data_IF_790136305573
#
_entry.id   IF_790136305573
#
_cell.length_a   1.000
_cell.length_b   1.000
_cell.length_c   1.000
_cell.angle_alpha   90.00
_cell.angle_beta   90.00
_cell.angle_gamma   90.00
#
_symmetry.space_group_name_H-M   'P 1'
#
loop_
_entity.id
_entity.type
_entity.pdbx_description
1 polymer ?
#
# COMPACT_ATOMS: atom_id res chain seq x y z
N UNK A 1 -11.72 10.06 -14.72
CA UNK A 1 -10.68 10.39 -15.77
C UNK A 1 -10.38 11.68 -16.58
N UNK A 2 -9.43 12.38 -17.25
CA UNK A 2 -9.21 13.32 -18.02
C UNK A 2 -8.55 13.28 -19.23
N UNK A 3 -8.60 14.39 -20.34
CA UNK A 3 -8.30 14.74 -21.59
C UNK A 3 -7.06 14.71 -21.62
N UNK A 4 -6.18 15.05 -20.46
CA UNK A 4 -4.89 15.40 -20.29
C UNK A 4 -3.94 15.49 -18.99
N UNK A 5 -2.44 15.21 -18.95
CA UNK A 5 -1.69 15.06 -17.40
C UNK A 5 -2.25 15.99 -16.69
N UNK A 6 -2.72 16.99 -15.85
CA UNK A 6 -3.24 17.52 -15.10
C UNK A 6 -4.47 17.65 -14.45
N UNK A 7 -4.60 18.68 -13.53
CA UNK A 7 -5.89 19.16 -12.58
C UNK A 7 -6.67 19.95 -13.86
N UNK A 8 -5.88 20.44 -14.75
CA UNK A 8 -6.12 21.80 -15.48
C UNK A 8 -7.20 21.29 -17.03
N UNK A 9 -6.87 20.12 -17.29
CA UNK A 9 -7.75 19.07 -18.10
C UNK A 9 -9.30 18.78 -18.12
N UNK A 10 -9.71 18.94 -18.70
CA UNK A 10 -11.51 19.10 -19.11
C UNK A 10 -12.04 17.43 -18.11
N UNK A 11 -12.45 16.57 -17.22
CA UNK A 11 -13.41 15.00 -16.76
C UNK A 11 -13.68 15.37 -17.96
N UNK A 12 -13.23 13.31 -18.46
CA UNK A 12 -14.33 13.04 -19.84
C UNK A 12 -15.44 12.40 -18.63
N UNK A 13 -16.45 12.36 -19.65
CA UNK A 13 -17.70 11.74 -19.12
C UNK A 13 -17.53 10.28 -19.49
N UNK A 14 -19.09 9.45 -19.39
CA UNK A 14 -19.14 7.91 -20.04
C UNK A 14 -19.40 8.17 -21.08
N UNK A 15 -19.80 9.08 -21.87
CA UNK A 15 -19.82 9.03 -23.49
C UNK A 15 -18.75 8.83 -23.97
N UNK A 16 -17.35 9.74 -23.39
CA UNK A 16 -16.01 9.85 -24.07
C UNK A 16 -15.21 8.50 -23.95
N UNK A 17 -15.82 7.87 -22.91
CA UNK A 17 -14.49 6.31 -22.27
C UNK A 17 -14.68 5.45 -24.15
N UNK A 18 -13.86 4.08 -24.03
CA UNK A 18 -13.05 3.40 -24.49
C UNK A 18 -14.83 2.00 -24.42
N UNK A 19 -15.16 1.10 -25.26
CA UNK A 19 -16.48 0.47 -24.35
C UNK A 19 -15.82 -0.72 -23.74
N UNK A 20 -14.14 -0.86 -23.61
CA UNK A 20 -13.60 -1.52 -22.45
C UNK A 20 -13.99 -0.72 -21.13
N UNK A 21 -13.47 0.49 -20.77
CA UNK A 21 -13.77 1.52 -19.40
C UNK A 21 -15.18 1.74 -19.46
N UNK A 22 -16.08 1.50 -20.24
CA UNK A 22 -17.77 1.98 -19.61
C UNK A 22 -18.09 0.91 -18.64
N UNK A 23 -17.27 -0.37 -19.95
CA UNK A 23 -17.73 -1.88 -18.79
C UNK A 23 -17.58 -1.59 -17.06
N UNK A 24 -16.16 -1.07 -16.87
CA UNK A 24 -15.65 -1.00 -15.57
C UNK A 24 -15.98 0.56 -15.23
N UNK A 25 -16.83 1.12 -15.60
CA UNK A 25 -16.93 2.56 -15.21
C UNK A 25 -18.22 2.91 -14.72
N UNK A 26 -18.60 4.01 -13.68
CA UNK A 26 -19.87 4.68 -12.93
C UNK A 26 -20.80 5.19 -14.17
N UNK A 27 -21.40 5.72 -14.30
CA UNK A 27 -22.07 6.61 -14.99
C UNK A 27 -21.71 7.86 -14.72
N UNK A 28 -21.15 8.17 -14.17
CA UNK A 28 -20.25 9.79 -14.21
C UNK A 28 -19.15 9.81 -14.70
N UNK A 29 -18.55 8.93 -15.61
CA UNK A 29 -17.38 8.56 -16.10
C UNK A 29 -16.22 8.16 -15.02
N UNK A 30 -16.11 8.00 -13.90
CA UNK A 30 -15.24 7.52 -12.96
C UNK A 30 -15.00 6.31 -13.01
N UNK A 31 -13.74 5.19 -13.33
CA UNK A 31 -13.64 4.03 -13.31
C UNK A 31 -13.78 3.13 -11.68
N UNK A 32 -14.34 2.24 -11.64
CA UNK A 32 -14.31 1.61 -10.72
C UNK A 32 -13.27 0.84 -10.24
N UNK A 33 -13.47 1.10 -8.80
CA UNK A 33 -12.20 0.12 -7.94
C UNK A 33 -11.58 -0.83 -8.53
N UNK A 34 -10.54 -1.43 -8.63
CA UNK A 34 -10.09 -2.83 -8.74
C UNK A 34 -10.04 -2.65 -10.03
N UNK A 35 -10.81 -1.70 -11.24
CA UNK A 35 -10.33 -1.87 -12.67
C UNK A 35 -8.69 -1.71 -13.07
N UNK A 36 -8.46 -2.70 -13.72
CA UNK A 36 -7.08 -3.16 -14.30
C UNK A 36 -6.95 -2.31 -15.39
N UNK A 37 -5.92 -1.50 -15.31
CA UNK A 37 -5.97 -0.40 -16.48
C UNK A 37 -4.38 -1.07 -17.28
N UNK A 38 -4.51 -0.72 -18.88
CA UNK A 38 -2.78 -0.50 -18.86
C UNK A 38 -2.50 0.72 -19.15
N UNK A 39 -1.38 1.21 -18.92
CA UNK A 39 -0.26 2.18 -18.72
C UNK A 39 0.74 2.44 -20.07
N UNK A 40 0.32 3.07 -20.43
CA UNK A 40 1.49 3.46 -21.97
C UNK A 40 2.19 4.38 -21.25
N UNK A 41 1.76 5.50 -20.42
CA UNK A 41 2.92 6.88 -20.03
C UNK A 41 2.58 6.81 -18.98
N UNK A 42 3.75 7.61 -18.26
CA UNK A 42 3.35 8.23 -17.04
C UNK A 42 4.15 9.96 -17.12
N UNK A 43 3.46 10.67 -16.93
CA UNK A 43 3.66 12.39 -16.68
C UNK A 43 3.64 13.41 -15.73
N UNK A 44 4.23 13.53 -14.66
CA UNK A 44 3.80 14.89 -14.15
C UNK A 44 2.32 13.98 -12.74
N UNK A 45 2.62 12.89 -12.61
CA UNK A 45 1.80 12.31 -11.56
C UNK A 45 0.16 11.53 -12.28
N UNK A 46 0.19 11.86 -13.86
CA UNK A 46 -0.58 11.21 -14.33
C UNK A 46 -0.02 10.03 -15.52
N UNK A 47 -1.01 8.97 -15.60
CA UNK A 47 -0.94 7.52 -16.45
C UNK A 47 -1.65 7.96 -17.39
N UNK A 48 -1.28 8.11 -18.83
CA UNK A 48 -2.06 7.70 -19.88
C UNK A 48 -2.52 6.07 -19.91
N UNK A 49 -3.49 6.26 -20.10
CA UNK A 49 -4.61 4.92 -20.75
C UNK A 49 -5.27 4.60 -21.91
N UNK A 50 -5.82 3.41 -22.37
CA UNK A 50 -6.71 3.93 -23.80
C UNK A 50 -7.28 5.02 -23.65
N UNK A 51 -8.37 5.20 -22.45
CA UNK A 51 -9.21 6.15 -21.99
C UNK A 51 -9.44 7.32 -22.17
N UNK A 52 -7.53 7.65 -21.73
CA UNK A 52 -7.61 8.98 -21.49
C UNK A 52 -6.28 9.91 -20.12
N UNK A 53 -6.30 9.93 -19.21
CA UNK A 53 -5.19 9.95 -17.95
C UNK A 53 -6.03 9.86 -16.90
N UNK A 54 -5.91 9.05 -15.86
CA UNK A 54 -5.83 8.62 -14.61
C UNK A 54 -4.47 9.14 -13.76
N UNK A 55 -5.01 10.07 -12.53
CA UNK A 55 -3.72 10.18 -11.69
C UNK A 55 -3.17 8.59 -10.87
N UNK A 56 -1.67 8.96 -11.05
CA UNK A 56 -1.02 7.85 -10.17
C UNK A 56 -1.00 7.95 -8.86
N UNK A 57 -2.23 8.27 -8.11
CA UNK A 57 -2.18 8.32 -6.92
C UNK A 57 -3.13 7.35 -6.40
N UNK A 58 -4.29 7.48 -7.33
CA UNK A 58 -5.18 6.08 -7.31
C UNK A 58 -5.17 4.64 -8.30
N UNK A 59 -3.74 4.87 -8.79
CA UNK A 59 -2.92 3.50 -9.31
C UNK A 59 -1.88 2.56 -8.28
N UNK A 60 -2.53 1.14 -8.70
CA UNK A 60 -1.42 0.73 -8.14
C UNK A 60 -1.21 0.03 -9.10
N UNK A 61 0.15 -0.49 -9.09
CA UNK A 61 1.12 -0.60 -10.34
C UNK A 61 0.59 -2.70 -10.18
N UNK A 62 0.14 -3.37 -11.25
CA UNK A 62 -0.25 -4.41 -11.28
C UNK A 62 0.97 -4.90 -11.67
N UNK A 63 1.38 -5.80 -10.19
CA UNK A 63 3.15 -6.51 -10.05
C UNK A 63 3.41 -5.57 -9.01
N UNK A 64 2.96 -4.56 -8.66
CA UNK A 64 3.22 -4.05 -7.26
C UNK A 64 1.78 -4.18 -5.99
N UNK A 65 1.43 -5.53 -6.08
CA UNK A 65 0.55 -5.73 -4.98
C UNK A 65 0.18 -5.32 -3.87
N UNK A 66 -0.08 -3.56 -3.90
CA UNK A 66 -0.70 -2.59 -2.06
C UNK A 66 -2.03 -4.01 -2.32
N UNK A 67 -1.94 -4.99 -2.07
CA UNK A 67 -3.38 -5.74 -1.61
C UNK A 67 -2.14 -6.96 -0.95
N UNK A 68 -0.83 -6.65 0.15
CA UNK A 68 -0.55 -7.65 0.86
C UNK A 68 -2.12 -8.09 2.06
N UNK A 69 -3.14 -9.01 1.82
CA UNK A 69 -3.18 -10.17 2.66
C UNK A 69 -1.57 -10.55 3.43
N UNK A 70 -1.07 -9.67 4.43
CA UNK A 70 0.14 -9.91 4.69
C UNK A 70 -0.36 -11.00 5.43
N UNK A 71 0.62 -12.56 5.24
CA UNK A 71 0.66 -13.93 5.58
C UNK A 71 1.37 -13.48 7.13
N UNK A 72 0.57 -13.48 7.57
CA UNK A 72 0.78 -13.49 9.66
C UNK A 72 1.55 -14.15 10.08
N UNK A 73 2.23 -14.18 10.10
CA UNK A 73 4.03 -15.59 10.35
C UNK A 73 4.16 -15.16 11.75
N UNK A 74 4.34 -16.83 12.52
CA UNK A 74 5.07 -16.26 13.89
C UNK A 74 6.67 -15.80 14.09
N UNK A 75 7.06 -14.99 14.43
CA UNK A 75 8.80 -14.91 14.23
C UNK A 75 9.56 -14.44 16.06
N UNK A 76 10.37 -14.83 16.13
CA UNK A 76 11.38 -14.98 17.08
C UNK A 76 11.76 -13.37 17.07
N UNK A 77 12.28 -12.52 17.83
CA UNK A 77 13.26 -11.72 18.24
C UNK A 77 14.84 -11.81 17.93
N UNK A 78 15.53 -11.80 17.25
CA UNK A 78 16.76 -11.84 17.21
C UNK A 78 17.69 -10.42 17.47
N UNK A 79 17.96 -9.81 18.82
CA UNK A 79 18.91 -8.78 19.17
C UNK A 79 19.87 -9.43 19.92
N UNK A 80 20.76 -8.66 20.07
CA UNK A 80 22.24 -8.43 21.21
C UNK A 80 22.09 -7.92 22.88
N UNK A 81 20.91 -6.75 22.23
CA UNK A 81 20.34 -6.49 23.69
C UNK A 81 19.05 -5.70 24.10
N UNK A 82 18.34 -5.38 23.01
CA UNK A 82 16.77 -5.06 23.14
C UNK A 82 16.18 -4.47 21.79
N UNK A 83 15.50 -4.64 21.67
CA UNK A 83 14.55 -4.41 20.09
C UNK A 83 13.19 -3.51 21.01
N UNK A 84 13.44 -2.18 20.23
CA UNK A 84 11.94 -0.98 20.32
C UNK A 84 11.02 -1.32 20.05
N UNK A 85 10.08 -1.30 20.49
CA UNK A 85 8.38 -1.20 19.44
C UNK A 85 8.13 -0.11 20.15
N UNK A 86 7.23 0.41 18.75
CA UNK A 86 6.87 1.33 18.47
C UNK A 86 5.43 1.77 18.31
N UNK A 87 4.97 2.86 18.04
CA UNK A 87 3.43 2.79 17.83
C UNK A 87 3.16 3.55 16.45
N UNK A 88 4.24 3.44 15.49
CA UNK A 88 4.12 3.09 14.32
C UNK A 88 5.37 2.92 13.48
N UNK A 89 5.36 2.65 12.08
CA UNK A 89 6.60 2.20 11.21
C UNK A 89 7.16 3.18 10.85
N UNK A 90 8.32 3.41 11.70
CA UNK A 90 9.30 4.27 11.44
C UNK A 90 9.90 4.79 12.82
N UNK A 91 11.31 5.28 12.33
CA UNK A 91 12.21 5.80 13.82
C UNK A 91 11.52 6.88 14.19
N UNK A 92 10.73 8.03 13.72
CA UNK A 92 10.15 8.69 14.18
C UNK A 92 9.04 8.75 15.16
N UNK A 93 8.52 7.59 14.89
CA UNK A 93 7.34 6.99 16.77
C UNK A 93 7.85 7.04 17.50
N UNK A 94 7.01 7.10 18.45
CA UNK A 94 7.14 6.96 19.99
C UNK A 94 7.65 5.51 20.12
N UNK A 95 8.53 5.66 21.01
CA UNK A 95 9.04 4.13 21.67
C UNK A 95 7.83 4.12 22.87
N UNK A 96 7.33 2.77 23.05
CA UNK A 96 6.42 2.46 24.19
C UNK A 96 6.99 0.82 24.78
N UNK A 97 7.68 0.60 24.59
CA UNK A 97 8.57 -0.59 25.02
C UNK A 97 9.92 -1.05 24.74
N UNK A 98 10.35 -2.29 24.79
CA UNK A 98 10.98 -3.45 24.19
C UNK A 98 11.10 -4.81 24.52
N UNK A 99 11.23 -5.54 23.37
CA UNK A 99 11.55 -7.05 23.45
C UNK A 99 12.89 -7.29 23.95
N UNK A 100 12.84 -8.03 24.62
CA UNK A 100 14.26 -9.04 24.68
C UNK A 100 14.52 -10.19 23.43
N UNK A 101 15.50 -10.78 23.31
CA UNK A 101 15.95 -11.73 22.76
C UNK A 101 15.07 -12.98 22.85
N UNK A 102 14.82 -13.75 21.89
CA UNK A 102 14.16 -14.96 21.58
C UNK A 102 12.99 -14.52 22.15
N UNK A 103 12.38 -13.23 21.89
CA UNK A 103 10.82 -13.42 22.34
C UNK A 103 9.99 -13.62 21.14
N UNK A 104 8.97 -14.68 21.19
CA UNK A 104 7.90 -14.92 20.07
C UNK A 104 7.03 -13.87 20.03
N UNK A 105 6.78 -13.57 18.82
CA UNK A 105 5.50 -12.65 18.21
C UNK A 105 4.97 -13.69 17.05
N UNK A 106 3.28 -13.45 17.42
CA UNK A 106 2.63 -14.10 17.16
C UNK A 106 1.95 -12.78 15.89
N UNK A 107 1.18 -14.06 14.64
CA UNK A 107 0.70 -13.00 13.84
C UNK A 107 1.28 -11.60 13.41
N UNK A 108 2.05 -11.46 13.32
CA UNK A 108 3.35 -10.17 12.41
C UNK A 108 3.06 -10.26 11.14
N UNK A 109 2.68 -8.89 10.93
CA UNK A 109 2.61 -8.71 9.42
C UNK A 109 3.91 -7.65 8.49
N UNK A 110 4.57 -8.39 8.01
CA UNK A 110 6.07 -7.64 7.32
C UNK A 110 5.51 -6.57 6.49
N UNK A 111 5.69 -5.42 6.37
CA UNK A 111 5.60 -4.60 5.33
C UNK A 111 6.86 -3.36 5.23
N UNK A 112 7.08 -3.02 4.42
CA UNK A 112 8.09 -1.77 4.41
C UNK A 112 9.33 -2.10 5.57
N UNK A 113 9.56 -2.95 6.36
CA UNK A 113 11.28 -3.48 6.55
C UNK A 113 10.25 -3.22 8.15
N UNK A 114 9.12 -3.04 8.38
CA UNK A 114 8.63 -3.04 10.07
C UNK A 114 7.50 -4.64 9.99
N UNK A 115 7.65 -4.73 11.21
CA UNK A 115 6.55 -5.84 11.72
C UNK A 115 5.43 -5.32 12.64
N UNK A 116 4.36 -5.53 12.22
CA UNK A 116 3.25 -4.91 12.75
C UNK A 116 2.60 -6.18 13.37
N UNK A 117 2.60 -5.99 14.79
CA UNK A 117 1.82 -6.92 15.70
C UNK A 117 0.85 -6.60 16.76
N UNK A 118 -0.52 -7.25 17.07
CA UNK A 118 -1.28 -6.82 17.88
C UNK A 118 -0.42 -7.01 19.35
N UNK A 119 -0.75 -5.82 20.00
CA UNK A 119 -0.12 -6.07 21.61
C UNK A 119 -1.47 -5.82 22.70
N UNK A 120 -1.70 -6.40 23.86
CA UNK A 120 -2.46 -5.89 24.47
C UNK A 120 -3.21 -4.14 24.33
N UNK A 121 -2.08 -3.48 24.80
CA UNK A 121 -2.21 -2.10 24.23
C UNK A 121 -2.27 -1.56 23.00
N UNK A 122 -2.54 -2.34 22.26
CA UNK A 122 -3.06 -1.74 20.96
C UNK A 122 -1.92 -2.40 19.92
N UNK A 123 -2.42 -2.26 18.71
CA UNK A 123 -1.18 -2.20 17.49
C UNK A 123 -0.11 -1.10 17.66
N UNK A 124 1.02 -2.51 17.73
CA UNK A 124 2.83 -1.99 17.23
C UNK A 124 3.56 -2.34 16.62
N UNK A 125 4.61 -1.94 16.39
CA UNK A 125 5.50 -1.99 15.25
C UNK A 125 6.87 -2.28 15.53
N UNK A 126 7.77 -3.30 15.20
CA UNK A 126 9.16 -3.89 15.19
C UNK A 126 9.68 -3.67 14.24
N UNK A 127 11.11 -3.20 13.99
CA UNK A 127 11.68 -3.50 12.76
C UNK A 127 12.04 -4.85 12.39
N UNK A 128 11.81 -4.80 11.34
CA UNK A 128 11.91 -6.50 10.89
C UNK A 128 13.23 -7.67 10.62
N UNK A 129 13.92 -6.15 10.21
CA UNK A 129 15.52 -6.40 10.27
C UNK A 129 15.94 -7.31 11.44
N UNK A 130 15.05 -7.38 12.73
CA UNK A 130 15.28 -8.35 13.81
C UNK A 130 14.21 -9.25 13.99
N UNK A 131 13.91 -9.62 12.73
CA UNK A 131 12.61 -10.63 13.51
C UNK A 131 13.03 -12.06 12.69
N UNK A 132 13.59 -13.39 13.10
CA UNK A 132 13.22 -14.31 12.27
C UNK A 132 12.09 -15.46 12.73
N UNK A 133 11.82 -15.48 10.97
CA UNK A 133 10.45 -16.58 11.05
C UNK A 133 10.88 -17.43 11.85
N UNK A 134 10.13 -17.67 12.54
CA UNK A 134 9.91 -19.04 13.64
C UNK A 134 9.41 -20.53 12.64
#
# INVERSE_FOLDING_TARGET
MRTGPGVNYAKKSYGQLTANAKAHAYSNGCLKQGTRVTVYECTNGWARIPSGWVSTAYLSKAGSSSVSTAKSGTYVVDVNTRLNVRTGPGTNYRITGTLSDGYTLYNVTISNGWGKYQAYTGTRYVSAQYLDAA
#
